data_IF_173235956860
#
_entry.id   IF_173235956860
#
_cell.length_a   1.000
_cell.length_b   1.000
_cell.length_c   1.000
_cell.angle_alpha   90.00
_cell.angle_beta   90.00
_cell.angle_gamma   90.00
#
_symmetry.space_group_name_H-M   'P 1'
#
loop_
_entity.id
_entity.type
_entity.pdbx_description
1 polymer ?
#
# COMPACT_ATOMS: atom_id res chain seq x y z
N UNK A 1 19.71 -14.44 -23.55
CA UNK A 1 18.21 -14.89 -22.58
C UNK A 1 18.87 -15.68 -21.69
N UNK A 2 19.32 -14.96 -20.20
CA UNK A 2 19.63 -15.43 -19.33
C UNK A 2 19.58 -15.93 -18.19
N UNK A 3 19.83 -17.24 -18.18
CA UNK A 3 19.15 -18.12 -17.44
C UNK A 3 19.57 -18.40 -16.13
N UNK A 4 21.07 -17.44 -15.98
CA UNK A 4 21.55 -16.80 -15.24
C UNK A 4 21.28 -16.09 -13.63
N UNK A 5 20.22 -15.42 -14.71
CA UNK A 5 19.41 -14.12 -13.60
C UNK A 5 18.32 -14.68 -12.38
N UNK A 6 17.52 -15.61 -13.05
CA UNK A 6 16.73 -16.25 -12.14
C UNK A 6 16.93 -17.14 -11.16
N UNK A 7 18.30 -17.73 -11.45
CA UNK A 7 19.21 -18.72 -10.18
C UNK A 7 19.51 -17.76 -9.06
N UNK A 8 19.54 -16.67 -9.69
CA UNK A 8 20.51 -15.86 -8.49
C UNK A 8 19.31 -14.76 -7.49
N UNK A 9 18.12 -14.81 -7.99
CA UNK A 9 17.25 -13.85 -7.41
C UNK A 9 16.20 -15.63 -6.20
N UNK A 10 16.14 -16.20 -7.04
CA UNK A 10 15.57 -17.65 -6.16
C UNK A 10 16.62 -17.82 -5.01
N UNK A 11 17.82 -17.73 -5.26
CA UNK A 11 19.02 -17.96 -4.42
C UNK A 11 18.98 -17.21 -3.07
N UNK A 12 18.91 -15.73 -3.57
CA UNK A 12 18.77 -14.67 -2.69
C UNK A 12 17.72 -14.96 -1.65
N UNK A 13 16.42 -14.93 -1.86
CA UNK A 13 15.11 -15.00 -1.46
C UNK A 13 15.29 -16.66 -0.67
N UNK A 14 15.51 -17.40 -0.92
CA UNK A 14 15.32 -18.51 0.18
C UNK A 14 17.22 -18.50 1.02
N UNK A 15 17.50 -17.65 1.12
CA UNK A 15 18.95 -17.71 2.00
C UNK A 15 18.24 -16.29 3.12
N UNK A 16 17.82 -15.33 2.68
CA UNK A 16 17.02 -14.23 3.69
C UNK A 16 16.35 -14.78 4.81
N UNK A 17 15.31 -15.63 4.03
CA UNK A 17 14.36 -16.56 4.65
C UNK A 17 14.88 -17.29 5.74
N UNK A 18 15.93 -18.14 5.30
CA UNK A 18 16.24 -18.73 6.68
C UNK A 18 16.77 -18.15 7.77
N UNK A 19 16.92 -17.28 7.31
CA UNK A 19 17.29 -15.66 8.75
C UNK A 19 16.70 -15.19 9.59
N UNK A 20 15.22 -15.30 8.97
CA UNK A 20 14.44 -14.40 9.35
C UNK A 20 12.97 -15.60 10.49
N UNK A 21 13.21 -16.83 9.84
CA UNK A 21 12.55 -17.80 10.64
C UNK A 21 13.11 -18.13 12.07
N UNK A 22 14.68 -17.92 12.06
CA UNK A 22 15.32 -18.23 13.12
C UNK A 22 15.13 -17.25 14.27
N UNK A 23 14.51 -15.90 13.75
CA UNK A 23 14.75 -14.43 14.21
C UNK A 23 12.79 -14.49 14.73
N UNK A 24 11.95 -15.11 14.54
CA UNK A 24 10.37 -15.28 15.23
C UNK A 24 10.33 -16.69 15.52
N UNK A 25 11.30 -17.28 16.04
CA UNK A 25 11.43 -18.82 16.40
C UNK A 25 10.20 -19.24 17.62
N UNK A 26 8.97 -18.91 17.45
CA UNK A 26 8.03 -19.20 18.45
C UNK A 26 8.63 -20.25 19.62
N UNK A 27 9.68 -21.38 19.12
CA UNK A 27 10.14 -22.46 20.37
C UNK A 27 11.05 -21.37 21.00
N UNK A 28 12.10 -20.31 20.47
CA UNK A 28 12.84 -19.99 21.47
C UNK A 28 12.28 -18.73 22.19
N UNK A 29 11.11 -18.25 21.71
CA UNK A 29 10.37 -17.04 22.19
C UNK A 29 9.39 -17.84 23.82
N UNK A 30 8.89 -18.90 23.23
CA UNK A 30 8.41 -19.99 24.29
C UNK A 30 9.31 -20.55 25.53
N UNK A 31 10.51 -20.68 25.00
CA UNK A 31 11.34 -21.45 25.84
C UNK A 31 12.06 -20.63 26.56
N UNK A 32 12.67 -19.03 26.13
CA UNK A 32 13.03 -18.06 27.11
C UNK A 32 11.79 -17.52 28.23
N UNK A 33 10.84 -17.71 27.62
CA UNK A 33 9.56 -17.22 28.65
C UNK A 33 9.26 -17.99 30.02
N UNK A 34 8.79 -19.50 29.33
CA UNK A 34 8.57 -20.96 30.09
C UNK A 34 10.00 -20.91 31.26
N UNK A 35 11.41 -21.17 30.70
CA UNK A 35 12.69 -21.03 31.34
C UNK A 35 12.84 -19.77 32.46
N UNK A 36 12.38 -18.81 32.22
CA UNK A 36 12.76 -17.39 33.10
C UNK A 36 11.65 -17.45 34.16
N UNK A 37 10.78 -18.01 34.29
CA UNK A 37 9.42 -17.67 35.49
C UNK A 37 8.90 -19.61 35.60
N UNK A 38 9.81 -20.53 35.57
CA UNK A 38 8.69 -21.56 35.64
C UNK A 38 8.02 -21.91 36.57
N UNK A 39 7.81 -21.31 37.57
CA UNK A 39 7.34 -21.67 38.89
C UNK A 39 5.89 -21.47 39.03
N UNK A 40 5.60 -20.33 38.84
CA UNK A 40 4.61 -20.06 39.01
C UNK A 40 2.95 -19.53 37.71
N UNK A 41 3.40 -19.51 36.43
CA UNK A 41 2.83 -19.12 35.31
C UNK A 41 2.01 -20.48 34.79
N UNK A 42 2.27 -21.91 34.72
CA UNK A 42 2.10 -22.47 33.81
C UNK A 42 2.12 -24.16 35.11
N UNK A 43 0.91 -24.04 35.45
CA UNK A 43 0.55 -25.18 36.43
C UNK A 43 0.10 -26.53 36.00
N UNK A 44 -0.53 -26.95 34.79
CA UNK A 44 -0.97 -27.76 34.33
C UNK A 44 -0.70 -27.51 32.39
N UNK A 45 -1.40 -28.49 31.85
CA UNK A 45 -0.96 -28.99 30.12
C UNK A 45 -1.65 -27.55 29.38
N UNK A 46 -3.03 -27.21 30.45
CA UNK A 46 -3.73 -26.31 29.54
C UNK A 46 -3.50 -24.69 29.48
N UNK A 47 -2.83 -24.48 30.46
CA UNK A 47 -1.92 -23.41 30.67
C UNK A 47 -0.63 -23.32 29.73
N UNK A 48 -0.16 -24.32 29.45
CA UNK A 48 0.99 -24.07 28.47
C UNK A 48 0.38 -24.12 26.99
N UNK A 49 -0.54 -25.33 26.87
CA UNK A 49 -1.21 -25.03 25.69
C UNK A 49 -1.76 -23.48 25.26
N UNK A 50 -2.66 -22.74 26.24
CA UNK A 50 -2.95 -21.02 26.09
C UNK A 50 -1.42 -20.37 25.92
N UNK A 51 -0.20 -20.41 26.65
CA UNK A 51 0.14 -19.81 26.56
C UNK A 51 0.81 -20.08 25.19
N UNK A 52 1.25 -20.91 24.90
CA UNK A 52 1.83 -21.29 23.37
C UNK A 52 0.75 -20.35 22.55
N UNK A 53 -0.63 -20.42 22.05
CA UNK A 53 -1.74 -19.86 21.73
C UNK A 53 -1.18 -18.11 21.25
N UNK A 54 -0.74 -17.69 22.25
CA UNK A 54 -0.72 -16.37 22.99
C UNK A 54 0.74 -15.53 22.41
N UNK A 55 1.92 -16.75 22.41
CA UNK A 55 3.03 -16.70 21.87
C UNK A 55 2.65 -16.68 20.26
N UNK A 56 1.74 -18.03 19.70
CA UNK A 56 1.77 -17.91 18.27
C UNK A 56 0.91 -16.59 17.23
N UNK A 57 0.35 -16.06 17.93
CA UNK A 57 -0.38 -14.22 18.04
C UNK A 57 0.87 -13.47 17.83
N UNK A 58 1.61 -13.53 18.92
CA UNK A 58 2.42 -12.13 19.76
C UNK A 58 3.43 -12.07 18.46
N UNK A 59 3.88 -13.38 18.01
CA UNK A 59 5.68 -14.01 17.58
C UNK A 59 5.78 -12.97 16.37
N UNK A 60 4.76 -12.42 15.46
CA UNK A 60 5.21 -11.28 14.47
C UNK A 60 5.09 -10.03 14.70
N UNK A 61 4.78 -9.90 15.50
CA UNK A 61 4.21 -8.15 16.20
C UNK A 61 4.77 -7.65 17.24
N UNK A 62 5.40 -8.35 18.56
CA UNK A 62 5.94 -7.82 19.75
C UNK A 62 6.91 -8.40 20.38
N UNK A 63 7.37 -9.89 19.70
CA UNK A 63 8.11 -10.56 19.63
C UNK A 63 9.32 -10.61 19.06
N UNK A 64 9.31 -10.16 17.61
CA UNK A 64 9.92 -10.42 16.68
C UNK A 64 11.69 -9.48 17.17
N UNK A 65 12.39 -10.47 17.36
CA UNK A 65 13.92 -9.58 17.24
C UNK A 65 14.79 -9.54 17.11
N UNK A 66 14.06 -8.67 15.50
CA UNK A 66 14.76 -8.12 14.28
C UNK A 66 14.09 -6.62 14.37
N UNK A 67 14.54 -5.22 14.02
CA UNK A 67 13.51 -4.15 13.52
C UNK A 67 12.69 -4.04 12.29
N UNK A 68 13.50 -4.84 11.49
CA UNK A 68 12.81 -5.23 9.99
C UNK A 68 11.97 -5.82 9.87
N UNK A 69 11.50 -6.89 11.10
CA UNK A 69 9.78 -7.64 11.23
C UNK A 69 9.17 -7.03 11.72
N UNK A 70 8.65 -4.94 11.97
CA UNK A 70 7.69 -4.08 12.40
C UNK A 70 6.11 -4.47 11.33
N UNK A 71 5.99 -6.06 11.01
CA UNK A 71 5.14 -5.99 10.14
C UNK A 71 4.10 -4.38 9.47
N UNK A 72 3.18 -4.59 10.57
CA UNK A 72 2.48 -2.91 10.64
C UNK A 72 3.14 -1.40 10.32
N UNK A 73 4.36 -1.20 10.83
CA UNK A 73 5.48 0.00 10.41
C UNK A 73 5.69 0.02 9.15
N UNK A 74 6.07 -1.53 8.39
CA UNK A 74 5.79 -1.45 6.74
C UNK A 74 5.14 -1.04 5.70
N UNK A 75 4.01 -1.57 6.19
CA UNK A 75 2.82 -1.07 5.99
C UNK A 75 2.60 0.31 5.92
N UNK A 76 2.28 1.06 7.26
CA UNK A 76 2.24 2.42 7.36
C UNK A 76 3.34 3.28 6.79
N UNK A 77 4.46 2.48 6.30
CA UNK A 77 5.70 3.56 5.69
C UNK A 77 5.34 3.75 4.31
N UNK A 78 5.19 2.09 3.84
CA UNK A 78 4.31 2.32 2.22
C UNK A 78 3.17 3.23 2.00
N UNK A 79 2.38 2.74 2.88
CA UNK A 79 1.17 3.90 2.44
C UNK A 79 1.07 5.03 2.79
N UNK A 80 2.47 6.07 3.84
CA UNK A 80 3.00 6.87 3.69
C UNK A 80 3.04 7.87 2.63
N UNK A 81 4.37 6.54 2.15
CA UNK A 81 5.12 7.17 0.91
C UNK A 81 3.97 7.66 -0.38
N UNK A 82 3.27 6.77 -0.11
CA UNK A 82 2.17 6.46 -1.74
C UNK A 82 1.27 7.32 -1.27
N UNK A 83 0.66 8.15 -0.37
CA UNK A 83 0.12 8.82 0.15
C UNK A 83 0.62 10.90 -0.05
N UNK A 84 1.97 10.13 0.11
CA UNK A 84 2.75 11.85 -0.47
C UNK A 84 3.18 12.02 -1.54
N UNK A 85 3.46 10.73 -2.37
CA UNK A 85 3.34 10.55 -3.68
C UNK A 85 1.69 10.91 -4.59
N UNK A 86 0.91 10.87 -4.06
CA UNK A 86 -0.48 11.42 -4.60
C UNK A 86 -0.73 12.63 -4.33
N UNK A 87 -0.52 13.28 -3.28
CA UNK A 87 0.07 14.57 -3.00
C UNK A 87 1.23 15.43 -3.72
N UNK A 88 2.12 15.25 -3.77
CA UNK A 88 2.77 15.58 -5.09
C UNK A 88 2.52 15.86 -6.43
N UNK A 89 1.49 14.82 -6.45
CA UNK A 89 1.00 14.10 -8.09
C UNK A 89 0.04 15.77 -8.30
N UNK A 90 -0.97 15.46 -7.68
CA UNK A 90 -2.40 16.65 -7.02
C UNK A 90 -1.42 17.88 -7.18
N UNK A 91 -0.53 18.32 -6.29
CA UNK A 91 0.04 19.89 -6.46
C UNK A 91 0.85 19.86 -8.03
N UNK A 92 1.42 19.27 -8.59
CA UNK A 92 1.97 19.48 -9.74
C UNK A 92 0.94 19.38 -11.03
N UNK A 93 -0.38 18.27 -10.68
CA UNK A 93 -1.36 18.69 -12.06
C UNK A 93 -1.66 19.94 -11.93
N UNK A 94 -2.18 20.72 -10.10
CA UNK A 94 -2.92 22.05 -10.09
C UNK A 94 -2.19 23.33 -10.78
N UNK A 95 -0.72 23.10 -10.49
CA UNK A 95 0.78 24.49 -10.69
C UNK A 95 0.80 24.28 -12.35
N UNK A 96 0.74 23.14 -13.04
CA UNK A 96 0.23 23.07 -14.73
C UNK A 96 -0.50 23.57 -15.02
N UNK A 97 -2.08 23.24 -14.33
CA UNK A 97 -3.54 23.86 -14.88
C UNK A 97 -3.16 26.01 -14.62
N UNK A 98 -2.37 26.22 -13.48
CA UNK A 98 -1.99 27.61 -13.63
C UNK A 98 -0.72 28.57 -14.42
N UNK A 99 -0.07 27.08 -14.59
CA UNK A 99 0.97 28.37 -15.86
C UNK A 99 0.09 27.99 -16.95
N UNK A 100 -0.47 27.39 -17.58
CA UNK A 100 -0.93 27.05 -19.05
C UNK A 100 -1.97 28.05 -18.72
N UNK A 101 -2.67 28.46 -18.02
CA UNK A 101 -3.65 30.29 -17.97
C UNK A 101 -2.74 31.35 -18.47
N UNK A 102 -1.17 31.56 -17.73
CA UNK A 102 -0.67 32.59 -17.79
C UNK A 102 0.09 32.69 -18.96
N UNK A 103 0.33 31.73 -19.69
CA UNK A 103 1.32 31.68 -20.89
C UNK A 103 0.02 31.97 -22.20
N UNK A 104 -0.20 31.92 -22.27
CA UNK A 104 -1.86 32.34 -23.22
C UNK A 104 -1.90 34.00 -23.14
N UNK A 105 -1.30 34.66 -23.18
CA UNK A 105 -1.03 36.07 -23.08
C UNK A 105 0.12 36.73 -24.22
N UNK A 106 0.97 35.62 -25.23
CA UNK A 106 1.34 36.13 -26.05
C UNK A 106 1.07 35.67 -27.46
N UNK A 107 0.76 36.22 -28.08
CA UNK A 107 0.37 36.37 -29.91
C UNK A 107 1.50 36.03 -30.43
N UNK A 108 2.31 36.91 -30.65
CA UNK A 108 3.69 36.84 -31.39
C UNK A 108 4.58 35.18 -32.07
N UNK A 109 4.60 34.14 -31.14
CA UNK A 109 5.50 32.65 -30.58
C UNK A 109 5.27 31.98 -31.30
N UNK A 110 3.74 31.96 -32.86
CA UNK A 110 2.52 31.04 -32.65
C UNK A 110 2.86 29.74 -33.66
N UNK A 111 3.74 28.90 -33.99
CA UNK A 111 3.45 27.49 -34.81
C UNK A 111 4.51 26.77 -34.82
N UNK A 112 5.95 27.51 -34.77
CA UNK A 112 6.82 26.11 -34.61
C UNK A 112 6.94 25.36 -33.05
N UNK A 113 7.03 26.86 -32.50
CA UNK A 113 6.80 26.39 -30.64
C UNK A 113 5.85 25.95 -30.30
N UNK A 114 4.53 25.68 -31.13
CA UNK A 114 2.96 25.13 -30.32
C UNK A 114 3.35 23.82 -30.23
N UNK A 115 3.76 22.98 -31.75
CA UNK A 115 3.81 21.74 -31.96
C UNK A 115 4.91 20.98 -30.73
N UNK A 116 6.25 21.40 -30.78
CA UNK A 116 7.15 21.29 -30.12
C UNK A 116 6.60 21.10 -28.29
N UNK A 117 5.88 22.28 -27.93
CA UNK A 117 5.20 22.46 -26.77
C UNK A 117 4.52 21.41 -26.37
N UNK A 118 3.73 21.32 -26.97
CA UNK A 118 2.58 20.16 -27.20
C UNK A 118 3.14 18.47 -26.86
N UNK A 119 4.05 18.43 -27.92
CA UNK A 119 4.99 17.02 -27.73
C UNK A 119 5.63 17.07 -26.52
N UNK A 120 6.55 17.80 -25.91
CA UNK A 120 6.90 17.75 -24.96
C UNK A 120 5.92 17.38 -23.27
N UNK A 121 4.54 18.33 -23.49
CA UNK A 121 4.21 18.30 -22.94
C UNK A 121 3.38 17.09 -22.32
N UNK A 122 2.48 16.38 -23.70
CA UNK A 122 2.38 15.33 -23.81
C UNK A 122 3.13 13.62 -23.02
N UNK A 123 4.72 14.03 -23.61
CA UNK A 123 5.45 13.24 -23.07
C UNK A 123 5.33 13.03 -21.06
N UNK A 124 5.36 14.23 -20.84
CA UNK A 124 5.59 14.77 -19.06
C UNK A 124 4.17 13.92 -18.83
N UNK A 125 2.97 14.05 -19.67
CA UNK A 125 1.79 13.77 -19.10
C UNK A 125 1.92 12.44 -18.69
N UNK A 126 2.25 11.49 -19.90
CA UNK A 126 2.23 10.20 -20.00
C UNK A 126 3.48 9.52 -18.81
N UNK A 127 4.46 10.14 -18.43
CA UNK A 127 5.24 9.32 -17.92
C UNK A 127 4.38 10.19 -16.41
N UNK A 128 4.13 10.92 -16.04
CA UNK A 128 3.13 11.02 -14.96
C UNK A 128 2.12 9.89 -14.65
N UNK A 129 1.35 9.86 -15.55
CA UNK A 129 0.22 8.82 -15.92
C UNK A 129 0.86 7.41 -15.64
N UNK A 130 1.84 7.11 -15.92
CA UNK A 130 2.41 5.54 -15.79
C UNK A 130 3.00 5.81 -14.25
N UNK A 131 3.60 6.57 -13.98
CA UNK A 131 3.91 6.86 -12.12
C UNK A 131 2.65 6.53 -11.78
N UNK A 132 1.70 7.35 -11.56
CA UNK A 132 0.32 7.37 -11.13
C UNK A 132 -0.34 6.40 -11.28
N UNK A 133 0.24 5.00 -12.46
CA UNK A 133 -1.24 4.09 -12.52
C UNK A 133 -0.05 2.92 -11.66
N UNK A 134 1.41 3.18 -11.13
CA UNK A 134 2.25 1.93 -10.77
C UNK A 134 1.81 2.39 -9.58
N UNK A 135 1.96 3.44 -8.87
CA UNK A 135 1.30 3.92 -7.20
C UNK A 135 0.05 3.33 -7.10
N UNK A 136 -1.01 3.22 -8.49
CA UNK A 136 -2.40 2.80 -7.65
C UNK A 136 -2.18 1.20 -7.95
N UNK A 137 -0.93 0.26 -9.03
CA UNK A 137 -1.04 -0.76 -8.78
C UNK A 137 -0.44 -1.24 -7.26
N UNK A 138 0.63 -0.29 -6.77
CA UNK A 138 1.03 -0.91 -5.05
C UNK A 138 0.07 -0.78 -4.04
N UNK A 139 -1.05 0.39 -4.11
CA UNK A 139 -1.88 0.00 -3.05
C UNK A 139 -3.05 -0.70 -3.08
N UNK A 140 -2.86 -1.30 -4.45
CA UNK A 140 -3.90 -2.28 -4.31
C UNK A 140 -3.50 -3.82 -4.11
N UNK A 141 -1.94 -3.88 -4.26
CA UNK A 141 -1.49 -4.88 -3.82
C UNK A 141 -1.52 -4.90 -2.05
N UNK A 142 -0.97 -3.70 -1.42
CA UNK A 142 -0.83 -3.68 0.03
C UNK A 142 -2.71 -4.20 0.51
N UNK A 143 -3.51 -3.33 -0.47
CA UNK A 143 -5.43 -3.57 0.32
C UNK A 143 -4.96 -5.48 -0.13
N UNK A 144 -4.99 -5.77 -0.28
CA UNK A 144 -4.88 -7.17 -1.28
C UNK A 144 -4.09 -7.62 0.53
N UNK A 145 -2.51 -7.75 0.37
CA UNK A 145 -2.03 -8.10 1.44
C UNK A 145 -2.78 -7.77 3.08
N UNK A 146 -3.16 -6.61 3.61
CA UNK A 146 -4.20 -5.86 4.29
C UNK A 146 -4.86 -7.02 4.77
N UNK A 147 -5.67 -7.13 3.76
CA UNK A 147 -7.02 -8.18 3.63
C UNK A 147 -6.59 -9.08 4.19
N UNK A 148 -5.12 -10.31 3.50
CA UNK A 148 -5.07 -11.13 3.89
C UNK A 148 -4.27 -11.15 5.05
N UNK A 149 -3.84 -10.37 5.70
CA UNK A 149 -4.19 -10.65 7.51
C UNK A 149 -4.93 -10.26 8.19
N UNK A 150 -6.18 -9.51 7.70
CA UNK A 150 -7.30 -9.32 8.33
C UNK A 150 -8.00 -10.62 8.85
N UNK A 151 -8.03 -11.85 7.60
CA UNK A 151 -8.34 -12.97 7.55
C UNK A 151 -7.89 -14.01 8.65
N UNK A 152 -6.55 -13.62 8.59
CA UNK A 152 -5.57 -14.24 9.16
C UNK A 152 -6.22 -14.38 10.80
N UNK A 153 -6.12 -13.04 10.90
CA UNK A 153 -6.29 -12.93 12.57
C UNK A 153 -7.86 -13.01 12.85
N UNK A 154 -8.63 -13.02 11.86
CA UNK A 154 -10.11 -13.55 12.24
C UNK A 154 -10.35 -14.96 12.24
N UNK A 155 -9.38 -15.73 11.43
CA UNK A 155 -9.28 -17.14 12.09
C UNK A 155 -8.69 -17.69 13.08
N UNK A 156 -7.13 -16.86 13.33
CA UNK A 156 -6.43 -17.40 15.07
C UNK A 156 -7.87 -16.64 15.61
N UNK A 157 -8.99 -15.75 15.81
CA UNK A 157 -9.45 -14.92 17.22
C UNK A 157 -10.39 -16.26 16.62
N UNK A 158 -11.56 -16.78 16.14
CA UNK A 158 -11.82 -17.75 15.93
C UNK A 158 -11.53 -19.18 16.76
N UNK A 159 -10.13 -19.69 16.00
CA UNK A 159 -9.73 -20.74 16.95
C UNK A 159 -9.38 -20.68 18.60
N UNK A 160 -9.31 -19.45 19.05
CA UNK A 160 -8.70 -19.37 19.92
C UNK A 160 -10.72 -19.08 20.93
N UNK A 161 -11.25 -18.61 20.79
CA UNK A 161 -12.36 -18.56 20.89
C UNK A 161 -12.93 -19.92 21.09
N UNK A 162 -12.85 -20.76 20.03
CA UNK A 162 -13.13 -22.00 20.26
C UNK A 162 -12.42 -23.20 21.15
N UNK A 163 -11.04 -22.47 21.56
CA UNK A 163 -10.42 -23.33 22.63
C UNK A 163 -10.79 -22.46 23.94
N UNK A 164 -11.23 -21.58 24.00
CA UNK A 164 -12.02 -20.56 25.46
C UNK A 164 -12.70 -21.59 25.66
N UNK A 165 -14.12 -21.53 24.62
CA UNK A 165 -15.47 -22.54 24.50
C UNK A 165 -15.15 -24.38 25.46
N UNK A 166 -14.21 -24.73 25.09
CA UNK A 166 -13.66 -26.27 24.90
C UNK A 166 -12.98 -25.87 26.65
N UNK A 167 -12.42 -24.61 26.93
CA UNK A 167 -11.54 -24.81 27.99
C UNK A 167 -12.28 -24.85 29.35
N UNK A 168 -13.91 -23.71 28.90
CA UNK A 168 -14.45 -23.38 29.79
C UNK A 168 -15.66 -24.65 30.43
N UNK A 169 -15.82 -25.12 29.21
CA UNK A 169 -16.52 -26.71 29.20
C UNK A 169 -15.81 -27.83 30.05
N UNK A 170 -14.18 -27.87 29.92
CA UNK A 170 -14.01 -28.55 31.05
C UNK A 170 -13.63 -28.26 32.28
N UNK A 171 -13.88 -26.80 32.20
CA UNK A 171 -13.37 -26.48 33.51
C UNK A 171 -14.29 -26.76 34.69
N UNK A 172 -15.35 -27.17 34.07
CA UNK A 172 -16.59 -27.73 34.82
C UNK A 172 -16.06 -29.13 35.71
N UNK A 173 -14.89 -29.63 35.52
CA UNK A 173 -14.31 -30.94 35.88
C UNK A 173 -12.71 -30.63 36.64
N UNK A 174 -12.34 -29.73 36.38
CA UNK A 174 -11.47 -29.14 37.74
C UNK A 174 -10.51 -27.83 37.49
N UNK A 175 -9.56 -27.51 38.13
CA UNK A 175 -9.08 -26.07 38.48
C UNK A 175 -8.32 -25.58 37.20
N UNK A 176 -8.94 -25.01 36.08
CA UNK A 176 -8.33 -24.34 35.32
C UNK A 176 -7.39 -22.99 35.51
N UNK A 177 -6.21 -23.49 35.63
CA UNK A 177 -5.17 -21.97 36.18
C UNK A 177 -5.66 -21.25 35.62
N UNK A 178 -4.33 -20.58 34.93
CA UNK A 178 -4.00 -19.32 34.45
C UNK A 178 -4.45 -19.33 32.72
N UNK A 179 -4.60 -20.42 32.17
CA UNK A 179 -4.88 -20.68 30.71
C UNK A 179 -6.25 -19.69 30.08
N UNK A 180 -7.11 -19.43 31.24
CA UNK A 180 -8.29 -18.39 30.27
C UNK A 180 -7.67 -17.32 30.25
N UNK A 181 -6.62 -16.56 31.07
CA UNK A 181 -6.23 -15.58 31.21
C UNK A 181 -5.10 -14.85 29.99
N UNK A 182 -4.38 -16.24 29.49
CA UNK A 182 -3.63 -16.14 28.15
C UNK A 182 -4.55 -16.13 27.09
N UNK A 183 -5.38 -16.81 27.45
CA UNK A 183 -6.52 -16.80 26.33
C UNK A 183 -6.95 -15.24 25.27
N UNK A 184 -7.67 -14.87 27.07
CA UNK A 184 -8.02 -13.65 27.17
C UNK A 184 -6.80 -12.72 26.42
N UNK A 185 -5.88 -12.58 26.46
CA UNK A 185 -4.53 -11.71 26.54
C UNK A 185 -4.76 -11.92 24.58
N UNK A 186 -4.91 -13.13 24.17
CA UNK A 186 -4.29 -13.58 22.72
C UNK A 186 -5.42 -12.65 22.25
N UNK A 187 -6.64 -12.70 22.65
CA UNK A 187 -7.87 -12.44 22.00
C UNK A 187 -7.72 -10.28 21.90
N UNK A 188 -7.60 -10.25 23.24
CA UNK A 188 -7.75 -8.12 23.05
C UNK A 188 -6.14 -8.07 21.93
N UNK A 189 -5.30 -8.79 22.02
CA UNK A 189 -4.34 -8.89 21.05
C UNK A 189 -4.30 -8.62 19.57
N UNK A 190 -5.44 -10.03 19.43
CA UNK A 190 -5.92 -9.94 18.09
C UNK A 190 -6.86 -8.95 17.64
N UNK A 191 -7.79 -8.57 18.78
CA UNK A 191 -8.92 -7.35 18.49
C UNK A 191 -7.65 -5.80 18.13
N UNK A 192 -6.56 -6.06 18.96
CA UNK A 192 -5.94 -4.88 18.37
C UNK A 192 -5.09 -4.99 16.63
N UNK A 193 -4.78 -5.55 16.76
CA UNK A 193 -4.29 -6.08 14.99
C UNK A 193 -5.66 -5.89 13.98
N UNK A 194 -6.67 -6.40 14.51
CA UNK A 194 -7.59 -6.34 13.58
C UNK A 194 -8.10 -4.95 13.15
N UNK A 195 -7.98 -4.06 14.50
CA UNK A 195 -8.33 -2.68 14.44
C UNK A 195 -7.41 -1.78 13.76
N UNK A 196 -6.12 -2.00 13.60
CA UNK A 196 -5.48 -1.57 13.47
C UNK A 196 -5.33 -2.09 11.88
N UNK A 197 -5.03 -2.96 11.31
CA UNK A 197 -5.14 -3.38 9.88
C UNK A 197 -6.44 -2.55 9.33
N UNK A 198 -7.91 -2.85 10.02
CA UNK A 198 -9.00 -2.29 9.81
C UNK A 198 -8.19 -0.78 8.87
N UNK A 199 -7.93 -0.09 9.91
CA UNK A 199 -7.11 1.55 9.62
C UNK A 199 -6.50 1.52 8.66
N UNK A 200 -5.51 0.86 8.24
CA UNK A 200 -4.40 1.16 7.23
C UNK A 200 -5.29 0.27 5.83
N UNK A 201 -6.79 -0.47 5.84
CA UNK A 201 -7.06 -0.60 4.82
C UNK A 201 -7.97 0.48 4.07
N UNK A 202 -8.72 1.56 5.16
CA UNK A 202 -9.35 2.68 5.20
C UNK A 202 -8.55 3.78 4.73
N UNK A 203 -7.29 3.96 4.87
CA UNK A 203 -6.41 4.59 4.76
C UNK A 203 -5.77 4.23 2.80
N UNK A 204 -5.62 3.26 3.05
CA UNK A 204 -5.08 2.54 1.39
C UNK A 204 -6.37 3.23 0.53
N UNK A 205 -7.66 2.79 1.27
CA UNK A 205 -8.71 2.58 0.20
C UNK A 205 -8.83 4.09 -0.28
N UNK A 206 -8.99 5.62 0.87
CA UNK A 206 -8.95 6.42 0.50
C UNK A 206 -7.88 7.05 -0.28
N UNK A 207 -6.70 6.69 -0.15
CA UNK A 207 -5.53 7.26 -1.02
C UNK A 207 -5.44 7.00 -2.59
N UNK A 208 -6.28 5.56 -2.50
CA UNK A 208 -6.56 5.19 -4.27
C UNK A 208 -7.81 5.69 -5.19
N UNK A 209 -8.45 6.07 -3.94
CA UNK A 209 -9.75 6.68 -4.36
C UNK A 209 -9.25 8.01 -4.78
N UNK A 210 -8.37 9.06 -4.22
CA UNK A 210 -7.95 10.16 -4.55
C UNK A 210 -6.54 10.22 -5.72
N UNK A 211 -6.15 9.27 -5.97
CA UNK A 211 -5.06 8.80 -7.01
C UNK A 211 -6.31 8.52 -8.79
N UNK A 212 -7.65 7.99 -8.12
CA UNK A 212 -8.61 7.60 -9.27
C UNK A 212 -9.34 8.86 -9.78
N UNK A 213 -9.50 10.01 -8.81
CA UNK A 213 -9.95 11.09 -8.95
C UNK A 213 -9.12 11.91 -9.90
N UNK A 214 -7.51 11.90 -9.48
CA UNK A 214 -6.32 12.29 -10.38
C UNK A 214 -6.44 12.16 -11.63
N UNK A 215 -5.96 10.58 -11.78
CA UNK A 215 -6.58 10.45 -12.94
C UNK A 215 -8.02 10.82 -14.16
N UNK A 216 -8.61 10.62 -13.50
CA UNK A 216 -10.08 11.38 -14.23
C UNK A 216 -9.57 12.89 -14.50
N UNK A 217 -9.24 13.19 -13.51
CA UNK A 217 -8.98 15.06 -13.84
C UNK A 217 -7.85 14.72 -14.71
N UNK A 218 -6.74 14.34 -15.26
CA UNK A 218 -5.75 14.15 -15.69
C UNK A 218 -6.61 14.23 -17.09
N UNK A 219 -7.03 13.11 -18.08
CA UNK A 219 -7.69 12.72 -18.51
C UNK A 219 -8.71 13.68 -19.40
N UNK A 220 -9.93 14.53 -18.21
CA UNK A 220 -10.55 15.41 -18.74
C UNK A 220 -9.87 16.45 -19.00
N UNK A 221 -8.62 16.55 -18.50
CA UNK A 221 -7.69 17.97 -18.90
C UNK A 221 -6.93 17.76 -20.15
N UNK A 222 -6.84 16.31 -20.47
CA UNK A 222 -6.06 16.36 -21.79
C UNK A 222 -7.31 16.39 -23.40
N UNK A 223 -8.03 16.41 -22.73
CA UNK A 223 -9.43 16.24 -23.86
C UNK A 223 -9.84 17.83 -24.07
N UNK A 224 -9.67 18.33 -22.88
CA UNK A 224 -10.11 19.83 -23.16
C UNK A 224 -8.51 20.68 -24.17
N UNK A 225 -6.99 20.14 -23.74
CA UNK A 225 -6.26 20.99 -24.46
C UNK A 225 -6.40 19.85 -25.72
N UNK A 226 -6.54 19.20 -26.27
CA UNK A 226 -6.72 18.40 -27.59
C UNK A 226 -7.67 19.48 -28.28
N UNK A 227 -8.78 19.76 -27.52
CA UNK A 227 -10.34 20.26 -28.42
C UNK A 227 -9.69 22.22 -28.37
N UNK A 228 -8.79 22.43 -27.50
CA UNK A 228 -8.03 23.84 -27.79
C UNK A 228 -7.12 23.86 -28.91
N UNK A 229 -5.91 22.56 -28.85
CA UNK A 229 -5.41 22.78 -29.72
C UNK A 229 -6.11 22.18 -31.65
N UNK A 230 -6.68 21.63 -31.46
CA UNK A 230 -7.66 21.56 -32.61
C UNK A 230 -8.35 22.85 -33.24
N UNK A 231 -8.88 23.83 -32.28
CA UNK A 231 -8.98 24.97 -32.68
C UNK A 231 -7.79 25.91 -33.15
N UNK A 232 -6.94 26.18 -32.29
CA UNK A 232 -5.56 26.83 -32.54
C UNK A 232 -5.01 26.43 -34.17
N UNK A 233 -5.03 25.37 -34.24
CA UNK A 233 -5.09 24.08 -35.71
C UNK A 233 -5.98 25.16 -36.69
N UNK A 234 -7.31 25.22 -36.53
CA UNK A 234 -8.05 25.60 -37.52
C UNK A 234 -7.99 27.17 -37.80
N UNK A 235 -7.82 27.97 -36.86
CA UNK A 235 -7.85 29.27 -36.82
C UNK A 235 -6.46 29.48 -37.45
N UNK A 236 -5.35 29.10 -37.30
CA UNK A 236 -3.95 28.72 -38.49
C UNK A 236 -4.27 28.55 -39.77
N UNK A 237 -4.87 27.74 -40.07
CA UNK A 237 -5.38 27.20 -41.33
C UNK A 237 -6.02 27.85 -42.14
N UNK A 238 -7.17 28.50 -41.40
CA UNK A 238 -7.74 29.67 -41.93
C UNK A 238 -7.37 31.05 -41.69
N UNK A 239 -6.35 31.42 -41.51
CA UNK A 239 -5.35 32.68 -41.77
C UNK A 239 -4.40 32.42 -42.71
N UNK A 240 -4.01 31.10 -43.12
CA UNK A 240 -2.90 30.56 -43.74
C UNK A 240 -3.61 30.70 -45.58
N UNK A 241 -4.93 30.06 -44.90
CA UNK A 241 -6.35 30.35 -46.23
C UNK A 241 -6.27 31.74 -47.00
N UNK A 242 -6.23 32.56 -46.09
CA UNK A 242 -6.71 34.21 -46.85
C UNK A 242 -5.39 34.58 -47.24
N UNK A 243 -4.11 34.29 -46.65
CA UNK A 243 -2.78 35.03 -47.06
C UNK A 243 -2.76 34.68 -48.45
N UNK A 244 -3.03 33.35 -48.77
CA UNK A 244 -2.86 32.39 -49.73
C UNK A 244 -4.04 32.96 -50.93
N UNK A 245 -5.01 33.18 -50.51
CA UNK A 245 -5.97 33.92 -51.20
C UNK A 245 -5.10 35.62 -51.91
N UNK A 246 -5.11 36.72 -50.82
CA UNK A 246 -4.27 37.76 -50.91
C UNK A 246 -3.25 37.77 -52.34
N UNK A 247 -2.63 36.35 -51.68
CA UNK A 247 -1.35 36.51 -53.08
C UNK A 247 -2.25 35.99 -53.88
N UNK A 248 -2.83 35.55 -54.45
CA UNK A 248 -3.47 34.97 -55.68
C UNK A 248 -4.70 35.99 -56.10
N UNK A 249 -4.94 36.46 -56.13
CA UNK A 249 -5.84 37.52 -56.25
C UNK A 249 -5.26 38.84 -56.82
N UNK A 250 -3.74 39.41 -55.92
CA UNK A 250 -2.87 40.45 -56.89
C UNK A 250 -2.17 39.61 -57.36
#
# INVERSE_FOLDING_TARGET
>A
MDISTHAAIQRETLTTDGRLYQQADLRNSLFNEVNADLTSRCENSFDLAALVALHAVTVLFERSSHPDLEIFRIFEEAISILTEKMTTSFKRFRARGFRDKATDYDPAVRTTNIRAKHKREGALAEKQNRENTSALLELRDIEDELKTLQRLFGAQKAAINDMIERYKSWSSAGSMGNALGFLDQAIRKLDEYLLHTKKMIESVQSTRDDFDKLLQMVQRQAQVDEVRLARLQADLASAQSRSVMIFTVF
#
